data_IF_597522801811
#
_entry.id   IF_597522801811
#
_cell.length_a   1.000
_cell.length_b   1.000
_cell.length_c   1.000
_cell.angle_alpha   90.00
_cell.angle_beta   90.00
_cell.angle_gamma   90.00
#
_symmetry.space_group_name_H-M   'P 1'
#
loop_
_entity.id
_entity.type
_entity.pdbx_description
1 polymer ?
#
# COMPACT_ATOMS: atom_id res chain seq x y z
N UNK A 1 -30.60 54.69 56.10
CA UNK A 1 -29.16 54.40 56.15
C UNK A 1 -28.60 55.46 55.52
N UNK A 2 -27.70 56.50 55.78
CA UNK A 2 -27.27 57.48 55.04
C UNK A 2 -26.38 57.17 53.92
N UNK A 3 -26.02 58.10 52.96
CA UNK A 3 -25.18 58.11 51.73
C UNK A 3 -24.02 56.65 51.71
N UNK A 4 -23.04 57.22 53.18
CA UNK A 4 -21.72 56.11 53.75
C UNK A 4 -22.35 54.81 53.94
N UNK A 5 -23.21 55.11 53.96
CA UNK A 5 -24.31 53.51 55.16
C UNK A 5 -24.30 52.15 53.81
N UNK A 6 -25.25 52.78 52.98
CA UNK A 6 -25.15 52.55 51.63
C UNK A 6 -24.04 52.30 50.35
N UNK A 7 -23.00 53.24 50.70
CA UNK A 7 -22.01 52.94 50.28
C UNK A 7 -21.23 51.31 50.82
N UNK A 8 -20.51 51.36 51.70
CA UNK A 8 -20.47 50.50 52.68
C UNK A 8 -20.93 49.35 52.67
N UNK A 9 -22.57 49.34 52.63
CA UNK A 9 -23.13 47.75 52.25
C UNK A 9 -22.79 47.49 50.50
N UNK A 10 -22.79 48.52 49.55
CA UNK A 10 -22.30 47.51 48.72
C UNK A 10 -21.05 47.33 48.32
N UNK A 11 -19.93 47.75 48.79
CA UNK A 11 -18.50 47.26 48.66
C UNK A 11 -18.71 45.91 49.84
N UNK A 12 -19.10 45.80 50.39
CA UNK A 12 -19.46 45.04 51.69
C UNK A 12 -19.95 43.69 50.68
N UNK A 13 -21.24 43.72 50.42
CA UNK A 13 -21.61 42.57 49.48
C UNK A 13 -20.87 42.70 48.04
N UNK A 14 -19.92 43.34 47.55
CA UNK A 14 -19.29 43.00 46.50
C UNK A 14 -18.10 42.79 46.49
N UNK A 15 -17.46 42.85 48.03
CA UNK A 15 -16.06 41.72 48.70
C UNK A 15 -16.64 40.72 49.01
N UNK A 16 -18.01 39.79 49.42
CA UNK A 16 -18.08 38.86 49.75
C UNK A 16 -18.44 37.81 48.79
N UNK A 17 -19.40 38.86 47.42
CA UNK A 17 -19.59 38.44 46.39
C UNK A 17 -18.00 37.76 45.80
N UNK A 18 -17.41 38.27 45.90
CA UNK A 18 -16.06 38.12 44.85
C UNK A 18 -14.91 36.98 46.11
N UNK A 19 -15.45 37.03 47.43
CA UNK A 19 -14.76 36.30 48.22
C UNK A 19 -15.15 34.71 48.17
N UNK A 20 -16.88 34.76 47.66
CA UNK A 20 -17.36 33.36 47.75
C UNK A 20 -16.82 32.99 46.21
N UNK A 21 -16.90 33.76 45.37
CA UNK A 21 -16.98 33.21 43.59
C UNK A 21 -15.25 32.67 43.88
N UNK A 22 -14.22 33.43 44.88
CA UNK A 22 -13.20 33.17 44.90
C UNK A 22 -12.84 31.49 44.87
N UNK A 23 -13.82 31.47 46.27
CA UNK A 23 -13.86 30.10 47.26
C UNK A 23 -14.33 28.96 46.21
N UNK A 24 -15.11 29.34 45.48
CA UNK A 24 -15.92 28.21 44.33
C UNK A 24 -14.57 28.03 43.43
N UNK A 25 -13.71 28.86 42.82
CA UNK A 25 -13.07 28.86 41.60
C UNK A 25 -11.82 27.93 42.21
N UNK A 26 -11.13 27.93 43.63
CA UNK A 26 -10.21 27.34 44.16
C UNK A 26 -10.50 26.07 44.33
N UNK A 27 -12.09 25.85 44.65
CA UNK A 27 -12.69 24.35 45.24
C UNK A 27 -12.69 23.60 44.08
N UNK A 28 -12.88 24.08 42.81
CA UNK A 28 -12.85 23.76 41.49
C UNK A 28 -11.61 23.60 40.67
N UNK A 29 -10.48 23.49 41.63
CA UNK A 29 -8.99 23.57 41.05
C UNK A 29 -8.44 22.38 41.00
N UNK A 30 -9.00 21.45 41.37
CA UNK A 30 -8.83 19.90 41.28
C UNK A 30 -9.07 19.52 39.68
N UNK A 31 -10.39 20.00 39.39
CA UNK A 31 -11.38 19.40 38.40
C UNK A 31 -10.57 20.19 37.32
N UNK A 32 -10.27 21.62 36.93
CA UNK A 32 -9.80 22.50 36.20
C UNK A 32 -8.16 21.79 35.43
N UNK A 33 -7.35 21.35 37.10
CA UNK A 33 -6.10 21.31 37.07
C UNK A 33 -6.04 19.25 36.13
N UNK A 34 -7.01 18.50 36.48
CA UNK A 34 -7.33 17.64 35.75
C UNK A 34 -7.56 17.67 34.19
N UNK A 35 -8.49 18.72 34.03
CA UNK A 35 -8.98 18.53 32.65
C UNK A 35 -7.89 19.10 31.76
N UNK A 36 -7.06 20.04 32.29
CA UNK A 36 -5.85 20.55 31.64
C UNK A 36 -4.79 19.36 31.68
N UNK A 37 -4.64 18.47 32.27
CA UNK A 37 -3.62 17.66 32.48
C UNK A 37 -4.32 16.88 30.72
N UNK A 38 -5.29 16.73 30.98
CA UNK A 38 -5.89 15.54 29.69
C UNK A 38 -5.42 16.50 28.30
N UNK A 39 -5.84 17.70 28.25
CA UNK A 39 -5.28 18.57 26.92
C UNK A 39 -4.45 18.16 26.72
N UNK A 40 -3.32 18.49 27.66
CA UNK A 40 -1.69 18.33 27.58
C UNK A 40 -1.42 16.75 27.36
N UNK A 41 -1.85 15.60 27.76
CA UNK A 41 -1.27 15.17 27.30
C UNK A 41 -2.22 14.28 25.71
N UNK A 42 -3.20 15.17 25.31
CA UNK A 42 -3.34 14.71 24.06
C UNK A 42 -2.84 15.48 22.83
N UNK A 43 -2.28 16.83 23.20
CA UNK A 43 -0.97 17.11 22.12
C UNK A 43 0.30 16.71 22.36
N UNK A 44 0.93 16.54 23.65
CA UNK A 44 1.56 15.67 23.77
C UNK A 44 1.65 14.27 22.77
N UNK A 45 0.55 13.74 22.80
CA UNK A 45 0.28 12.56 21.85
C UNK A 45 0.41 12.82 20.53
N UNK A 46 -0.10 13.95 20.15
CA UNK A 46 -0.51 14.33 18.67
C UNK A 46 0.67 14.85 18.06
N UNK A 47 2.00 15.32 19.10
CA UNK A 47 3.42 15.41 18.71
C UNK A 47 4.22 14.32 18.50
N UNK A 48 3.68 13.62 19.40
CA UNK A 48 4.34 12.41 19.84
C UNK A 48 4.13 11.66 18.31
N UNK A 49 3.33 11.54 17.60
CA UNK A 49 2.57 11.15 16.45
C UNK A 49 3.63 11.65 15.06
N UNK A 50 3.90 12.75 15.79
CA UNK A 50 4.76 13.51 14.04
C UNK A 50 5.69 13.22 13.89
N UNK A 51 6.44 13.16 15.38
CA UNK A 51 8.24 12.81 15.82
C UNK A 51 8.12 11.09 15.62
N UNK A 52 7.21 10.15 15.76
CA UNK A 52 7.51 9.11 15.54
C UNK A 52 7.03 8.60 13.43
N UNK A 53 6.18 9.64 13.38
CA UNK A 53 6.35 9.47 11.50
C UNK A 53 7.61 9.69 11.54
N UNK A 54 8.48 10.91 11.60
CA UNK A 54 9.72 11.25 11.14
C UNK A 54 10.93 10.19 11.22
N UNK A 55 10.55 9.66 12.74
CA UNK A 55 12.02 8.96 12.67
C UNK A 55 11.85 7.47 13.95
N UNK A 56 10.41 6.45 13.34
CA UNK A 56 10.78 5.74 14.13
C UNK A 56 9.75 4.38 13.38
N UNK A 57 8.73 5.51 12.28
CA UNK A 57 7.73 3.98 11.41
C UNK A 57 8.99 3.13 10.16
N UNK A 58 9.83 3.87 9.65
CA UNK A 58 10.70 3.29 9.26
C UNK A 58 10.85 1.51 9.45
N UNK A 59 11.30 1.78 11.19
CA UNK A 59 11.56 0.35 11.76
C UNK A 59 10.25 -0.28 12.73
N UNK A 60 9.39 0.69 13.24
CA UNK A 60 8.34 0.12 13.53
C UNK A 60 6.95 -0.14 13.18
N UNK A 61 7.16 0.39 12.13
CA UNK A 61 5.39 0.41 11.31
C UNK A 61 4.83 1.73 11.32
N UNK A 62 3.88 2.01 10.46
CA UNK A 62 2.85 2.50 10.73
C UNK A 62 1.64 2.77 11.78
N UNK A 63 1.58 1.20 11.96
CA UNK A 63 0.74 0.74 13.45
C UNK A 63 1.20 0.34 14.35
N UNK A 64 2.94 0.85 14.42
CA UNK A 64 3.98 0.35 15.78
C UNK A 64 3.72 -1.43 15.79
N UNK A 65 3.73 -2.08 14.59
CA UNK A 65 3.42 -3.79 14.62
C UNK A 65 4.83 -4.56 14.82
N UNK A 66 5.72 -3.47 14.12
CA UNK A 66 7.29 -4.01 14.59
C UNK A 66 7.51 -4.72 13.50
N UNK A 67 8.93 -5.53 13.82
CA UNK A 67 9.19 -7.11 12.96
C UNK A 67 8.12 -8.17 13.39
N UNK A 68 7.74 -8.47 12.49
CA UNK A 68 7.46 -9.91 12.08
C UNK A 68 8.45 -10.76 12.16
N UNK A 69 8.71 -11.97 12.66
CA UNK A 69 9.91 -12.61 12.67
C UNK A 69 11.02 -12.85 11.21
N UNK A 70 11.80 -12.92 11.17
CA UNK A 70 12.86 -12.75 9.12
C UNK A 70 11.92 -14.08 8.75
N UNK A 71 11.27 -13.59 7.68
CA UNK A 71 10.61 -14.71 6.85
C UNK A 71 9.26 -14.87 7.12
N UNK A 72 8.87 -14.15 8.01
CA UNK A 72 7.22 -13.71 8.04
C UNK A 72 6.39 -12.45 7.07
N UNK A 73 5.75 -13.20 6.42
CA UNK A 73 5.23 -11.89 5.46
C UNK A 73 4.82 -10.56 5.91
N UNK A 74 5.47 -9.41 5.86
CA UNK A 74 4.91 -8.13 6.33
C UNK A 74 5.47 -6.68 5.52
N UNK A 75 6.73 -6.84 6.11
CA UNK A 75 7.37 -5.54 5.64
C UNK A 75 9.13 -5.40 5.68
N UNK A 76 9.64 -6.97 6.61
CA UNK A 76 10.42 -6.68 6.32
C UNK A 76 11.54 -5.27 7.80
N UNK A 77 10.77 -5.09 8.50
CA UNK A 77 10.99 -4.26 9.72
C UNK A 77 11.75 -5.05 10.87
N UNK A 78 12.22 -3.87 11.37
CA UNK A 78 14.04 -4.56 12.11
C UNK A 78 12.87 -3.97 14.05
N UNK A 79 12.32 -3.10 14.11
CA UNK A 79 11.85 -2.47 15.34
C UNK A 79 11.31 -3.56 15.73
N UNK A 80 11.03 -3.84 17.33
CA UNK A 80 10.10 -4.08 18.08
C UNK A 80 8.77 -3.81 18.25
N UNK A 81 7.65 -4.66 18.11
CA UNK A 81 6.64 -4.22 18.17
C UNK A 81 6.15 -3.50 19.27
N UNK A 82 5.18 -2.27 18.91
CA UNK A 82 5.22 -1.06 19.73
C UNK A 82 2.65 -1.19 19.78
N UNK A 83 2.37 -1.62 18.80
CA UNK A 83 1.38 -1.57 18.51
C UNK A 83 0.71 -2.57 17.42
N UNK A 84 -0.42 -2.49 16.95
CA UNK A 84 -1.09 -2.89 15.81
C UNK A 84 -1.62 -4.39 15.98
N UNK A 85 -2.09 -4.68 14.98
CA UNK A 85 -3.39 -6.28 15.25
C UNK A 85 -3.03 -7.00 15.01
N UNK A 86 -1.61 -7.54 14.96
CA UNK A 86 -0.98 -8.45 14.83
C UNK A 86 -0.78 -9.52 16.42
N UNK A 87 -0.51 -10.49 16.48
CA UNK A 87 -0.36 -11.13 18.34
C UNK A 87 0.73 -10.59 18.54
N UNK A 88 1.65 -10.09 18.00
CA UNK A 88 2.95 -9.71 18.68
C UNK A 88 2.29 -7.97 19.08
N UNK A 89 1.75 -7.15 18.30
CA UNK A 89 1.37 -5.92 18.28
C UNK A 89 0.24 -5.90 19.72
N UNK A 90 -0.49 -6.42 19.47
CA UNK A 90 -1.54 -6.96 20.63
C UNK A 90 -0.63 -6.99 21.82
N UNK A 91 0.20 -7.91 21.94
CA UNK A 91 0.91 -8.22 22.95
C UNK A 91 1.71 -7.02 23.71
N UNK A 92 1.91 -6.04 22.83
CA UNK A 92 2.84 -4.94 23.22
C UNK A 92 1.93 -3.97 23.08
N UNK A 93 1.00 -3.46 22.93
CA UNK A 93 -0.48 -2.99 23.23
C UNK A 93 -0.84 -2.93 24.45
N UNK A 94 -1.07 -3.92 24.86
CA UNK A 94 -0.94 -4.88 26.44
C UNK A 94 0.26 -4.31 27.27
N UNK A 95 0.72 -4.20 26.87
CA UNK A 95 1.97 -4.16 27.62
C UNK A 95 2.34 -2.43 28.15
N UNK A 96 2.25 -2.02 26.90
CA UNK A 96 2.50 -0.36 27.15
C UNK A 96 1.50 0.08 27.86
N UNK A 97 0.21 -0.26 27.45
CA UNK A 97 -0.75 0.75 27.75
C UNK A 97 -1.74 0.35 28.90
N UNK A 98 -1.39 -0.75 29.93
CA UNK A 98 -1.51 -0.84 31.17
C UNK A 98 -2.17 -0.02 31.99
N UNK A 99 -3.28 -0.17 32.27
CA UNK A 99 -4.18 0.51 33.21
C UNK A 99 -3.40 0.50 34.76
N UNK A 100 -2.52 -0.79 34.99
CA UNK A 100 -1.94 -1.08 36.44
C UNK A 100 -1.18 0.42 36.49
N UNK A 101 -1.25 1.75 37.21
CA UNK A 101 -0.38 2.49 37.48
C UNK A 101 0.90 2.08 38.03
N UNK A 102 1.38 1.46 38.51
CA UNK A 102 2.85 0.57 38.80
C UNK A 102 3.90 -0.05 37.80
N UNK A 103 2.99 -1.06 36.72
CA UNK A 103 3.60 -1.21 36.17
C UNK A 103 3.98 -0.13 34.98
N UNK A 104 2.64 0.36 34.73
CA UNK A 104 2.76 2.04 33.58
C UNK A 104 3.86 3.10 33.91
N UNK A 105 4.19 3.03 35.00
CA UNK A 105 5.22 4.17 35.56
C UNK A 105 6.53 3.57 35.27
N UNK A 106 6.95 1.97 35.34
CA UNK A 106 7.79 1.02 35.52
C UNK A 106 8.33 1.28 33.84
N UNK A 107 7.00 1.14 32.99
CA UNK A 107 6.81 0.46 31.52
C UNK A 107 7.16 2.02 30.60
N UNK A 108 6.97 3.06 31.36
CA UNK A 108 6.90 4.46 31.11
C UNK A 108 8.94 4.74 30.81
N UNK A 109 9.36 4.45 32.09
CA UNK A 109 10.73 4.74 32.42
C UNK A 109 12.14 3.50 31.22
N UNK A 110 10.71 2.31 31.21
CA UNK A 110 11.84 1.33 30.48
C UNK A 110 11.73 1.74 28.60
N UNK A 111 10.57 2.57 28.53
CA UNK A 111 10.89 3.64 27.12
C UNK A 111 11.30 4.28 26.87
N UNK A 112 11.80 5.71 27.65
CA UNK A 112 12.06 6.97 27.60
C UNK A 112 13.70 6.20 27.95
N UNK A 113 13.94 5.32 28.91
CA UNK A 113 15.27 5.05 29.08
C UNK A 113 15.91 4.24 27.64
N UNK A 114 15.50 3.11 26.67
CA UNK A 114 15.11 2.83 25.53
C UNK A 114 15.93 3.68 24.81
N UNK A 115 14.42 5.02 24.64
CA UNK A 115 15.16 6.21 23.69
C UNK A 115 16.33 6.64 23.70
N UNK A 116 16.40 6.85 25.38
CA UNK A 116 17.59 8.18 25.36
C UNK A 116 18.86 6.98 24.60
N UNK A 117 19.00 6.18 24.99
CA UNK A 117 19.84 5.15 24.89
C UNK A 117 20.33 4.22 23.84
N UNK A 118 19.20 3.91 23.61
CA UNK A 118 18.87 2.41 22.13
C UNK A 118 18.88 1.49 23.05
N UNK A 119 18.57 0.48 21.95
CA UNK A 119 18.77 -0.84 22.61
C UNK A 119 18.61 -1.90 21.54
N UNK A 120 19.82 -2.51 21.66
CA UNK A 120 19.64 -4.10 20.58
C UNK A 120 19.58 -2.94 19.07
N UNK A 121 19.38 -3.36 18.30
CA UNK A 121 19.41 -2.79 17.17
C UNK A 121 18.88 -1.35 16.90
N UNK A 122 18.21 -0.65 17.80
CA UNK A 122 17.61 0.66 18.24
C UNK A 122 18.53 1.29 18.41
N UNK A 123 18.89 2.55 17.83
CA UNK A 123 19.67 3.37 17.74
C UNK A 123 19.48 4.43 18.94
N UNK A 124 20.35 5.31 19.87
CA UNK A 124 19.80 6.18 21.15
C UNK A 124 19.14 7.45 20.02
N UNK A 125 18.13 7.65 20.12
CA UNK A 125 17.40 9.04 20.16
C UNK A 125 17.82 10.28 20.67
N UNK A 126 18.27 9.75 22.10
CA UNK A 126 18.53 10.98 23.39
C UNK A 126 20.01 10.86 23.20
N UNK A 127 20.41 12.01 24.22
CA UNK A 127 21.81 12.51 24.12
C UNK A 127 23.00 11.39 24.05
N UNK A 128 22.38 9.58 24.64
CA UNK A 128 23.19 8.10 24.86
C UNK A 128 24.35 8.74 25.40
N UNK A 129 25.38 7.48 25.43
CA UNK A 129 26.56 7.58 25.88
C UNK A 129 27.46 8.43 25.62
N UNK A 130 27.38 8.95 23.93
CA UNK A 130 28.38 9.06 23.30
C UNK A 130 28.01 11.02 23.13
N UNK A 131 26.87 11.57 23.62
CA UNK A 131 26.62 12.71 22.74
C UNK A 131 26.42 13.28 21.42
N UNK A 132 25.28 13.58 21.43
CA UNK A 132 24.52 14.36 20.08
C UNK A 132 23.13 13.59 19.62
N UNK A 133 21.96 14.11 20.97
CA UNK A 133 20.87 13.87 20.72
C UNK A 133 20.07 14.22 19.76
N UNK A 134 19.17 13.90 18.49
CA UNK A 134 18.19 13.91 17.73
C UNK A 134 17.38 14.06 17.88
N UNK A 135 16.96 13.77 19.19
CA UNK A 135 15.73 14.26 20.13
C UNK A 135 15.75 14.86 21.83
N UNK A 136 14.71 15.98 21.94
CA UNK A 136 15.51 16.53 23.11
C UNK A 136 14.54 15.82 24.05
N UNK A 137 14.56 15.98 25.18
CA UNK A 137 14.01 15.33 26.63
C UNK A 137 12.37 15.21 26.72
N UNK A 138 11.83 16.68 26.00
CA UNK A 138 10.41 16.66 25.99
C UNK A 138 10.34 15.58 24.95
N UNK A 139 10.60 15.94 23.63
CA UNK A 139 10.35 14.55 22.45
C UNK A 139 10.00 13.66 22.75
N UNK A 140 11.42 13.38 23.51
CA UNK A 140 11.39 11.91 24.28
C UNK A 140 9.90 11.40 25.31
N UNK A 141 9.66 12.48 26.01
CA UNK A 141 8.39 12.30 26.80
C UNK A 141 7.65 12.67 26.39
N UNK A 142 6.75 12.79 24.97
CA UNK A 142 6.02 12.87 24.14
C UNK A 142 5.50 11.89 23.43
N UNK A 143 6.93 11.48 23.03
CA UNK A 143 6.93 9.91 22.66
C UNK A 143 6.78 8.33 23.45
N UNK A 144 6.78 8.64 24.73
CA UNK A 144 6.60 8.04 25.45
C UNK A 144 5.50 7.84 25.90
N UNK A 145 4.77 9.10 25.88
CA UNK A 145 3.11 9.28 26.28
C UNK A 145 2.56 8.98 25.26
N UNK A 146 2.61 9.21 24.15
CA UNK A 146 2.38 8.81 22.64
C UNK A 146 2.25 6.76 22.68
N UNK A 147 3.32 6.25 23.14
CA UNK A 147 3.28 4.78 22.84
C UNK A 147 2.08 4.35 24.29
N UNK A 148 2.29 4.80 25.41
CA UNK A 148 1.11 4.38 26.38
C UNK A 148 -0.11 4.59 25.69
N UNK A 149 -0.49 5.70 25.25
CA UNK A 149 -2.06 6.07 25.29
C UNK A 149 -2.55 6.39 23.50
N UNK A 150 -1.34 5.76 23.17
CA UNK A 150 -2.14 6.53 21.63
C UNK A 150 -3.08 4.83 20.86
N UNK A 151 -4.31 5.57 19.95
CA UNK A 151 -4.62 4.44 19.36
C UNK A 151 -3.88 4.58 18.10
N UNK A 152 -3.30 2.92 18.08
CA UNK A 152 -2.15 2.95 16.65
C UNK A 152 -2.88 3.03 15.38
N UNK A 153 -4.36 2.65 14.87
CA UNK A 153 -5.14 3.11 14.04
C UNK A 153 -5.01 4.44 13.67
N UNK A 154 -5.22 5.12 14.49
CA UNK A 154 -5.15 6.48 14.06
C UNK A 154 -3.42 7.10 13.19
N UNK A 155 -2.10 6.53 14.20
CA UNK A 155 -1.05 6.57 13.85
C UNK A 155 -1.14 5.86 12.29
N UNK A 156 -1.62 4.83 12.21
CA UNK A 156 -1.33 4.20 10.72
C UNK A 156 -2.01 5.15 9.89
N UNK A 157 -3.46 5.53 9.60
CA UNK A 157 -3.82 6.68 9.43
C UNK A 157 -3.44 8.12 8.95
N UNK A 158 -2.56 8.31 9.92
CA UNK A 158 -1.75 9.87 9.71
C UNK A 158 -0.87 9.38 8.83
N UNK A 159 0.19 8.61 9.22
CA UNK A 159 1.17 7.92 8.76
C UNK A 159 0.69 7.65 7.22
N UNK A 160 0.09 7.38 7.13
CA UNK A 160 -0.22 6.64 5.36
C UNK A 160 -0.27 7.68 4.83
N UNK A 161 -1.26 8.64 5.36
CA UNK A 161 -1.83 9.80 4.73
C UNK A 161 -0.22 10.94 4.19
N UNK A 162 0.04 11.30 5.20
CA UNK A 162 1.42 11.89 5.75
C UNK A 162 3.11 11.05 3.85
N UNK A 163 2.54 9.95 4.34
CA UNK A 163 3.96 9.37 3.54
C UNK A 163 3.27 8.99 2.14
N UNK A 164 2.07 9.05 1.88
CA UNK A 164 1.44 8.72 0.34
C UNK A 164 1.37 7.18 0.27
N UNK A 165 1.16 6.53 1.13
CA UNK A 165 1.16 5.14 1.43
C UNK A 165 2.15 4.56 2.46
N UNK A 166 1.90 3.08 2.06
CA UNK A 166 2.87 2.20 3.82
C UNK A 166 4.18 2.35 3.42
N UNK A 167 5.05 3.14 4.50
CA UNK A 167 6.60 3.46 4.07
C UNK A 167 6.86 2.24 4.18
N UNK A 168 7.94 1.86 3.20
CA UNK A 168 8.87 1.47 2.93
C UNK A 168 10.52 1.41 2.89
N UNK A 169 11.13 0.72 3.22
CA UNK A 169 12.79 0.97 3.38
C UNK A 169 13.26 1.65 1.78
N UNK A 170 13.76 2.59 1.82
CA UNK A 170 14.34 2.74 0.22
C UNK A 170 15.17 1.24 0.32
N UNK A 171 15.63 1.14 -0.97
CA UNK A 171 16.62 0.00 -1.53
C UNK A 171 17.81 0.08 -0.82
N UNK A 172 18.85 -0.39 -0.06
CA UNK A 172 19.83 0.06 0.05
C UNK A 172 20.57 0.54 -0.80
N UNK A 173 21.42 1.68 -1.03
CA UNK A 173 21.92 2.17 -2.16
C UNK A 173 23.17 1.31 -2.96
N UNK A 174 22.97 1.01 -4.05
CA UNK A 174 23.43 0.62 -4.76
C UNK A 174 25.62 0.51 -4.39
N UNK A 175 26.37 -0.13 -4.10
CA UNK A 175 27.50 -0.14 -4.32
C UNK A 175 27.92 0.36 -5.41
N UNK A 176 28.74 1.52 -5.16
CA UNK A 176 29.49 2.11 -5.78
C UNK A 176 30.85 1.50 -6.37
N UNK A 177 30.32 0.51 -7.03
CA UNK A 177 31.16 -0.24 -7.92
C UNK A 177 30.65 -1.60 -8.46
N UNK A 178 30.71 -1.47 -9.90
CA UNK A 178 30.00 -2.68 -9.98
C UNK A 178 30.64 -4.31 -9.93
N UNK A 179 30.36 -4.86 -9.09
CA UNK A 179 30.17 -6.19 -8.44
C UNK A 179 29.13 -6.75 -7.97
N UNK A 180 28.14 -7.46 -8.52
CA UNK A 180 27.30 -8.27 -7.95
C UNK A 180 27.40 -8.66 -6.79
N UNK A 181 26.88 -8.86 -5.51
CA UNK A 181 26.90 -8.83 -4.64
C UNK A 181 26.98 -10.63 -4.28
N UNK A 182 27.48 -10.87 -3.44
CA UNK A 182 27.77 -12.12 -3.47
C UNK A 182 27.57 -12.71 -1.69
N UNK A 183 26.10 -13.42 -1.87
CA UNK A 183 25.45 -13.73 -0.43
C UNK A 183 26.02 -14.26 0.53
N UNK A 184 26.09 -13.74 1.50
CA UNK A 184 26.41 -14.61 2.82
C UNK A 184 25.43 -15.62 3.01
N UNK A 185 26.38 -17.23 3.44
CA UNK A 185 25.72 -18.59 3.20
C UNK A 185 24.35 -18.56 4.50
N UNK A 186 23.18 -19.03 4.18
CA UNK A 186 22.47 -20.01 4.80
C UNK A 186 23.02 -21.43 5.19
N UNK A 187 22.96 -22.01 6.47
CA UNK A 187 23.25 -22.86 7.28
C UNK A 187 22.38 -23.90 6.64
N UNK A 188 22.61 -25.32 6.06
CA UNK A 188 21.74 -26.01 5.24
C UNK A 188 20.80 -27.03 6.41
N UNK A 189 20.03 -26.90 6.27
CA UNK A 189 19.24 -28.50 6.45
C UNK A 189 18.63 -28.88 4.47
N UNK A 190 19.00 -30.29 3.90
CA UNK A 190 19.27 -30.77 2.88
C UNK A 190 18.02 -31.15 2.93
N UNK A 191 17.11 -31.44 1.61
CA UNK A 191 17.02 -32.35 0.61
C UNK A 191 16.34 -31.96 -0.58
N UNK A 192 16.92 -31.29 -1.37
CA UNK A 192 17.09 -32.45 -3.38
C UNK A 192 16.08 -33.11 -4.17
N UNK A 193 16.04 -32.81 -5.11
CA UNK A 193 16.55 -32.07 -6.20
C UNK A 193 16.03 -31.71 -7.27
N UNK A 194 15.71 -30.35 -8.18
CA UNK A 194 17.17 -30.39 -9.04
C UNK A 194 17.49 -29.23 -9.49
N UNK A 195 18.53 -28.73 -10.10
CA UNK A 195 18.70 -27.20 -10.40
C UNK A 195 18.82 -27.18 -12.38
N UNK A 196 18.59 -25.74 -12.44
CA UNK A 196 18.37 -25.53 -13.68
C UNK A 196 18.68 -23.73 -14.28
N UNK A 197 20.13 -23.01 -14.39
CA UNK A 197 20.20 -22.02 -14.54
C UNK A 197 19.86 -21.58 -16.28
N UNK A 198 19.31 -20.11 -16.57
CA UNK A 198 19.96 -19.62 -17.73
C UNK A 198 19.04 -19.72 -18.92
N UNK A 199 17.92 -19.56 -19.55
CA UNK A 199 17.97 -18.65 -20.73
C UNK A 199 16.54 -18.82 -21.29
N UNK A 200 15.95 -17.69 -21.55
CA UNK A 200 14.43 -17.60 -21.60
C UNK A 200 13.72 -18.16 -22.71
N UNK A 201 12.47 -18.69 -23.04
CA UNK A 201 11.36 -18.86 -24.02
C UNK A 201 10.31 -19.00 -23.26
N UNK A 202 9.45 -17.94 -24.37
CA UNK A 202 8.09 -18.45 -23.54
C UNK A 202 7.69 -19.64 -23.84
N UNK A 203 6.69 -20.46 -22.51
CA UNK A 203 5.91 -22.25 -22.79
C UNK A 203 4.65 -21.61 -21.88
N UNK A 204 3.61 -22.35 -22.46
CA UNK A 204 2.60 -21.97 -21.71
C UNK A 204 2.53 -22.41 -20.42
N UNK A 205 1.56 -21.78 -19.39
CA UNK A 205 1.44 -22.70 -18.38
C UNK A 205 0.56 -23.01 -18.05
N UNK A 206 0.33 -24.04 -18.15
CA UNK A 206 -1.34 -24.63 -17.53
C UNK A 206 -1.60 -24.14 -15.52
N UNK A 207 -0.78 -23.67 -15.26
CA UNK A 207 -0.99 -23.07 -13.75
C UNK A 207 -1.40 -21.11 -13.84
N UNK A 208 -2.84 -21.34 -13.49
CA UNK A 208 -2.66 -20.01 -12.98
C UNK A 208 -2.90 -19.36 -11.34
N UNK A 209 -3.38 -18.51 -11.28
CA UNK A 209 -3.54 -18.10 -10.06
C UNK A 209 -4.79 -17.23 -9.88
N UNK A 210 -5.61 -17.52 -8.96
CA UNK A 210 -6.50 -16.54 -8.27
C UNK A 210 -6.20 -16.60 -7.12
N UNK A 211 -5.85 -15.02 -6.41
CA UNK A 211 -6.22 -14.36 -5.22
C UNK A 211 -7.57 -14.06 -4.73
N UNK A 212 -7.29 -14.21 -3.11
CA UNK A 212 -8.43 -14.12 -2.66
C UNK A 212 -8.17 -13.03 -1.22
N UNK A 213 -9.00 -11.51 -1.32
CA UNK A 213 -8.86 -10.87 -0.51
C UNK A 213 -10.25 -10.79 0.34
N UNK A 214 -10.18 -10.16 1.21
CA UNK A 214 -11.49 -10.43 2.61
C UNK A 214 -13.12 -9.73 1.74
N UNK A 215 -13.00 -8.77 0.52
CA UNK A 215 -14.08 -9.13 -0.14
C UNK A 215 -14.51 -9.09 -1.55
N UNK A 216 -13.02 -9.73 -2.11
CA UNK A 216 -12.78 -10.16 -3.76
C UNK A 216 -11.43 -10.79 -3.81
N UNK A 217 -11.83 -11.31 -5.32
CA UNK A 217 -10.51 -12.03 -6.08
C UNK A 217 -9.67 -11.20 -6.80
N UNK A 218 -8.61 -11.38 -7.28
CA UNK A 218 -7.37 -10.67 -8.28
C UNK A 218 -7.18 -12.15 -8.83
N UNK A 219 -6.68 -11.90 -10.46
CA UNK A 219 -7.49 -11.02 -10.83
C UNK A 219 -9.37 -11.72 -11.11
N UNK A 220 -9.86 -10.87 -11.17
CA UNK A 220 -11.44 -10.82 -11.70
C UNK A 220 -11.98 -11.19 -12.73
N UNK A 221 -11.00 -11.70 -13.52
CA UNK A 221 -11.36 -12.46 -14.92
C UNK A 221 -10.07 -13.43 -15.00
N UNK A 222 -10.24 -14.53 -15.72
CA UNK A 222 -8.58 -15.36 -15.93
C UNK A 222 -9.93 -16.07 -17.00
N UNK A 223 -8.12 -15.94 -18.24
CA UNK A 223 -8.51 -17.27 -19.46
C UNK A 223 -7.69 -18.26 -19.45
N UNK A 224 -8.12 -19.34 -19.32
CA UNK A 224 -7.73 -20.62 -19.59
C UNK A 224 -8.10 -21.45 -21.53
N UNK A 225 -6.91 -22.45 -21.31
CA UNK A 225 -7.16 -23.08 -22.42
C UNK A 225 -7.84 -24.10 -22.30
N UNK A 226 -9.46 -23.87 -23.71
CA UNK A 226 -10.31 -24.97 -23.54
C UNK A 226 -10.16 -26.44 -23.48
N UNK A 227 -10.69 -27.27 -22.46
CA UNK A 227 -10.83 -29.00 -22.92
C UNK A 227 -9.22 -29.43 -22.62
N UNK A 228 -8.59 -28.70 -21.78
CA UNK A 228 -7.51 -28.91 -21.37
C UNK A 228 -7.16 -29.08 -19.54
N UNK A 229 -6.31 -29.63 -19.13
CA UNK A 229 -6.17 -30.28 -17.78
C UNK A 229 -5.57 -29.00 -16.95
N UNK A 230 -5.91 -28.05 -16.27
CA UNK A 230 -5.50 -27.01 -15.65
C UNK A 230 -5.12 -26.77 -14.70
N UNK A 231 -4.20 -26.24 -13.52
CA UNK A 231 -4.26 -26.11 -12.07
C UNK A 231 -4.29 -24.43 -11.82
N UNK A 232 -5.13 -24.66 -10.50
CA UNK A 232 -5.65 -22.93 -10.00
C UNK A 232 -4.99 -23.26 -8.98
N UNK A 233 -3.94 -21.80 -8.46
CA UNK A 233 -3.17 -21.78 -7.51
C UNK A 233 -4.19 -20.51 -6.58
N UNK A 234 -4.86 -20.88 -5.84
CA UNK A 234 -5.52 -19.98 -4.92
C UNK A 234 -5.07 -19.49 -3.62
N UNK A 235 -4.22 -18.49 -3.12
CA UNK A 235 -3.82 -18.22 -2.41
C UNK A 235 -4.80 -16.85 -1.65
N UNK A 236 -4.92 -17.06 -0.09
CA UNK A 236 -6.23 -16.32 0.52
C UNK A 236 -4.93 -15.24 1.21
N UNK A 237 -5.01 -13.66 0.27
CA UNK A 237 -4.31 -12.75 1.26
C UNK A 237 -5.29 -12.27 2.03
N UNK A 238 -6.48 -11.88 2.50
CA UNK A 238 -7.70 -11.30 3.67
C UNK A 238 -7.10 -11.86 4.70
N UNK A 239 -7.72 -11.03 5.36
CA UNK A 239 -7.98 -11.54 7.30
C UNK A 239 -8.86 -12.50 7.12
N UNK A 240 -10.02 -13.30 6.49
CA UNK A 240 -11.14 -13.91 6.40
C UNK A 240 -10.74 -15.48 6.11
N UNK A 241 -11.35 -16.33 6.34
CA UNK A 241 -11.34 -17.43 5.61
C UNK A 241 -12.45 -16.99 4.01
N UNK A 242 -11.90 -17.01 3.05
CA UNK A 242 -12.27 -17.61 1.51
C UNK A 242 -12.76 -18.89 1.13
N UNK A 243 -13.18 -19.05 -0.31
CA UNK A 243 -13.81 -20.00 -0.66
C UNK A 243 -13.65 -19.63 -2.21
N UNK A 244 -13.68 -20.46 -3.21
CA UNK A 244 -13.14 -20.81 -4.46
C UNK A 244 -14.51 -21.89 -5.14
N UNK A 245 -15.45 -21.38 -5.39
CA UNK A 245 -16.83 -22.15 -5.96
C UNK A 245 -16.70 -22.05 -7.56
N UNK A 246 -17.09 -22.81 -8.12
CA UNK A 246 -17.48 -22.89 -9.80
C UNK A 246 -18.61 -24.35 -9.64
N UNK A 247 -20.28 -23.79 -9.68
CA UNK A 247 -20.94 -24.76 -9.83
C UNK A 247 -20.84 -25.00 -10.77
N UNK A 248 -21.29 -24.65 -11.73
CA UNK A 248 -21.02 -25.33 -13.32
C UNK A 248 -19.84 -26.93 -13.67
N UNK A 249 -19.27 -26.77 -12.73
CA UNK A 249 -17.72 -27.90 -12.36
C UNK A 249 -17.69 -28.31 -11.37
N UNK A 250 -18.63 -28.03 -10.56
CA UNK A 250 -18.77 -28.75 -9.18
C UNK A 250 -17.68 -28.83 -8.36
N UNK A 251 -16.83 -27.20 -8.31
CA UNK A 251 -15.54 -27.27 -7.89
C UNK A 251 -16.02 -26.24 -6.31
N UNK A 252 -15.48 -26.33 -5.43
CA UNK A 252 -15.44 -26.01 -3.87
C UNK A 252 -14.72 -26.10 -3.32
N UNK A 253 -13.81 -24.96 -2.73
CA UNK A 253 -12.37 -24.88 -2.47
C UNK A 253 -12.19 -24.26 -1.37
N UNK A 254 -12.24 -24.61 0.22
CA UNK A 254 -12.14 -23.48 1.49
C UNK A 254 -10.12 -23.05 1.78
N UNK A 255 -10.17 -21.88 1.87
CA UNK A 255 -8.78 -21.13 1.89
C UNK A 255 -8.75 -20.15 3.25
N UNK A 256 -8.01 -20.60 4.36
CA UNK A 256 -7.60 -20.38 5.28
C UNK A 256 -6.87 -19.28 4.94
N UNK A 257 -6.92 -18.06 6.04
CA UNK A 257 -5.85 -16.94 6.21
C UNK A 257 -4.51 -17.21 5.69
N UNK A 258 -4.04 -16.38 4.69
CA UNK A 258 -2.76 -16.59 4.67
C UNK A 258 -1.86 -17.83 4.11
N UNK A 259 -2.92 -19.11 3.89
CA UNK A 259 -3.01 -20.45 2.85
C UNK A 259 -3.05 -20.21 1.69
N UNK A 260 -2.23 -20.76 1.22
CA UNK A 260 -2.70 -21.24 -0.82
C UNK A 260 -3.26 -22.91 -1.02
N UNK A 261 -4.26 -22.82 -1.59
CA UNK A 261 -4.59 -24.05 -1.61
C UNK A 261 -4.39 -24.45 -3.45
N UNK A 262 -4.83 -25.77 -4.04
CA UNK A 262 -4.35 -25.93 -5.38
C UNK A 262 -5.66 -26.29 -5.94
N UNK A 263 -6.23 -25.92 -6.81
CA UNK A 263 -7.56 -26.80 -7.89
C UNK A 263 -6.98 -27.14 -9.55
N UNK A 264 -7.03 -28.76 -9.47
CA UNK A 264 -6.71 -28.97 -10.84
C UNK A 264 -8.06 -29.93 -11.81
N UNK A 265 -8.52 -28.93 -12.93
CA UNK A 265 -10.14 -29.15 -13.62
C UNK A 265 -9.76 -29.46 -15.14
N UNK A 266 -10.99 -29.48 -15.87
CA UNK A 266 -10.74 -29.54 -17.19
C UNK A 266 -12.04 -28.63 -17.18
N UNK A 267 -12.14 -27.36 -18.02
CA UNK A 267 -13.26 -26.47 -18.43
C UNK A 267 -13.79 -27.03 -19.91
N UNK A 268 -14.86 -27.35 -20.21
CA UNK A 268 -15.17 -26.75 -21.87
C UNK A 268 -15.17 -25.52 -22.43
N UNK A 269 -15.25 -25.26 -23.63
CA UNK A 269 -15.51 -23.70 -23.59
C UNK A 269 -16.94 -23.21 -23.04
N UNK A 270 -16.45 -22.22 -22.59
CA UNK A 270 -17.17 -21.02 -22.12
C UNK A 270 -17.23 -19.93 -20.90
N UNK A 271 -17.99 -19.57 -20.53
CA UNK A 271 -17.47 -18.42 -19.37
C UNK A 271 -18.18 -19.13 -18.09
N UNK A 272 -17.50 -19.26 -17.18
CA UNK A 272 -17.72 -19.67 -15.61
C UNK A 272 -18.00 -18.78 -14.31
N UNK A 273 -18.86 -18.05 -13.70
CA UNK A 273 -18.45 -17.58 -12.79
C UNK A 273 -18.04 -18.71 -11.74
N UNK A 274 -17.11 -17.99 -10.81
CA UNK A 274 -16.64 -18.45 -9.73
C UNK A 274 -16.57 -17.31 -8.26
N UNK A 275 -17.13 -17.37 -7.36
CA UNK A 275 -17.17 -16.94 -6.09
C UNK A 275 -16.89 -17.35 -5.05
N UNK A 276 -16.88 -16.47 -3.94
CA UNK A 276 -16.95 -17.26 -2.54
C UNK A 276 -18.38 -17.60 -1.55
N UNK A 277 -18.38 -18.70 -1.51
CA UNK A 277 -19.63 -19.37 -1.05
C UNK A 277 -20.22 -19.16 0.35
N UNK A 278 -19.21 -18.23 1.36
CA UNK A 278 -18.76 -17.50 2.38
C UNK A 278 -20.19 -16.65 3.09
N UNK A 279 -21.53 -16.62 3.66
CA UNK A 279 -21.90 -16.32 3.96
C UNK A 279 -22.06 -14.79 3.57
N UNK A 280 -22.51 -13.83 2.59
CA UNK A 280 -22.42 -12.78 2.33
C UNK A 280 -21.32 -11.97 1.79
N UNK A 281 -20.33 -12.80 1.00
CA UNK A 281 -19.18 -12.51 0.29
C UNK A 281 -19.86 -12.64 -0.65
N UNK A 282 -20.84 -13.53 -1.60
CA UNK A 282 -20.70 -13.73 -2.83
C UNK A 282 -21.92 -11.91 -3.51
N UNK A 283 -22.54 -11.85 -2.24
CA UNK A 283 -23.54 -10.94 -2.45
C UNK A 283 -22.89 -9.21 -2.14
N UNK A 284 -22.00 -9.42 -1.70
CA UNK A 284 -20.81 -8.07 -1.20
C UNK A 284 -19.86 -7.76 -2.76
N UNK A 285 -19.59 -8.64 -3.99
CA UNK A 285 -19.34 -8.80 -5.20
C UNK A 285 -18.00 -9.64 -5.40
N UNK A 286 -17.85 -10.60 -4.17
CA UNK A 286 -16.59 -11.40 -3.91
C UNK A 286 -17.16 -13.07 -5.25
N UNK A 287 -17.10 -11.98 -6.57
CA UNK A 287 -17.12 -13.19 -8.01
C UNK A 287 -16.38 -12.50 -9.22
N UNK A 288 -15.81 -13.79 -9.59
CA UNK A 288 -15.42 -13.55 -11.05
C UNK A 288 -15.25 -14.17 -11.59
N UNK A 289 -14.89 -14.10 -13.10
CA UNK A 289 -14.89 -15.04 -14.18
C UNK A 289 -14.12 -15.99 -14.92
N UNK A 290 -13.95 -16.71 -15.04
CA UNK A 290 -13.27 -17.90 -15.52
C UNK A 290 -13.86 -18.12 -17.47
N UNK A 291 -13.27 -17.57 -18.19
CA UNK A 291 -13.08 -17.85 -19.32
C UNK A 291 -12.25 -18.83 -20.61
N UNK A 292 -13.20 -19.77 -20.62
CA UNK A 292 -12.37 -21.03 -21.31
C UNK A 292 -12.42 -21.09 -22.77
N UNK A 293 -11.26 -21.05 -23.60
CA UNK A 293 -11.37 -20.80 -25.13
C UNK A 293 -10.19 -21.52 -25.81
N UNK A 294 -10.40 -21.83 -26.94
CA UNK A 294 -9.07 -22.00 -27.72
C UNK A 294 -8.29 -21.32 -27.80
N UNK A 295 -7.11 -21.59 -26.89
CA UNK A 295 -5.49 -20.94 -27.05
C UNK A 295 -4.56 -21.85 -28.72
N UNK A 296 -4.20 -20.55 -29.09
CA UNK A 296 -3.47 -21.40 -30.59
C UNK A 296 -2.37 -22.02 -29.96
N UNK A 297 -2.22 -23.01 -30.67
CA UNK A 297 -0.98 -24.15 -29.59
C UNK A 297 0.33 -23.53 -30.44
N UNK A 298 1.21 -23.61 -29.89
CA UNK A 298 2.91 -23.44 -30.37
C UNK A 298 3.20 -24.60 -30.50
N UNK A 299 2.61 -25.22 -31.54
CA UNK A 299 2.97 -26.57 -32.13
C UNK A 299 3.36 -26.37 -33.22
N UNK A 300 4.18 -26.04 -34.07
CA UNK A 300 5.01 -25.86 -35.55
C UNK A 300 6.68 -26.52 -34.75
N UNK A 301 7.62 -26.87 -35.43
CA UNK A 301 8.81 -26.81 -35.32
C UNK A 301 9.19 -26.26 -36.07
N UNK A 302 9.98 -24.82 -35.66
CA UNK A 302 10.69 -24.67 -36.46
C UNK A 302 12.33 -25.42 -36.78
N UNK A 303 12.40 -25.54 -38.06
CA UNK A 303 13.44 -26.39 -38.76
C UNK A 303 14.74 -25.19 -39.82
N UNK A 304 15.51 -25.58 -38.89
CA UNK A 304 16.22 -24.51 -39.95
C UNK A 304 17.00 -25.36 -40.84
N UNK A 305 16.88 -25.31 -42.11
CA UNK A 305 18.63 -25.65 -42.84
C UNK A 305 18.07 -24.74 -43.76
N UNK A 306 20.22 -24.54 -43.60
CA UNK A 306 21.04 -23.97 -45.01
C UNK A 306 21.33 -24.37 -45.95
N UNK A 307 20.56 -24.00 -46.98
CA UNK A 307 21.36 -24.02 -48.60
C UNK A 307 20.05 -23.89 -49.82
N UNK A 308 20.00 -23.05 -50.83
CA UNK A 308 20.34 -22.58 -52.30
C UNK A 308 18.38 -22.96 -52.47
N UNK A 309 18.22 -22.54 -53.41
CA UNK A 309 18.52 -21.28 -54.42
C UNK A 309 17.81 -20.67 -54.71
N UNK A 310 17.39 -19.53 -55.25
CA UNK A 310 17.75 -18.61 -56.43
C UNK A 310 15.93 -18.49 -57.07
N UNK A 311 15.69 -17.43 -57.73
CA UNK A 311 14.06 -17.15 -58.47
C UNK A 311 13.08 -16.81 -57.51
N UNK A 312 12.52 -15.77 -57.78
CA UNK A 312 12.24 -14.75 -58.62
C UNK A 312 12.23 -13.37 -58.19
N UNK A 313 12.70 -12.40 -58.76
CA UNK A 313 12.80 -11.16 -58.96
C UNK A 313 11.51 -10.43 -60.15
N UNK A 314 11.22 -9.31 -58.88
CA UNK A 314 10.63 -8.14 -60.15
C UNK A 314 9.18 -8.26 -59.94
N UNK A 315 8.17 -7.52 -59.29
CA UNK A 315 7.77 -6.43 -60.00
C UNK A 315 7.22 -5.53 -58.62
N UNK A 316 8.02 -4.02 -59.50
CA UNK A 316 8.07 -3.15 -58.15
C UNK A 316 6.66 -2.30 -59.05
N UNK A 317 6.56 -1.17 -58.03
CA UNK A 317 6.45 0.18 -57.99
C UNK A 317 5.07 0.52 -57.84
N UNK A 318 5.24 1.98 -56.75
CA UNK A 318 3.79 2.83 -56.53
C UNK A 318 2.81 2.70 -55.76
N UNK A 319 2.82 3.45 -54.54
CA UNK A 319 2.35 4.52 -54.16
C UNK A 319 3.59 4.40 -52.88
N UNK A 320 4.41 5.43 -53.00
CA UNK A 320 5.22 5.77 -51.42
C UNK A 320 4.50 6.87 -51.39
N UNK A 321 3.44 6.95 -50.16
CA UNK A 321 3.37 7.90 -49.09
C UNK A 321 4.24 7.42 -47.88
N UNK A 322 4.91 8.66 -48.02
CA UNK A 322 6.06 8.44 -46.36
C UNK A 322 5.29 7.75 -45.47
N UNK A 323 5.89 6.39 -44.99
CA UNK A 323 5.59 5.88 -43.54
C UNK A 323 5.98 6.80 -42.60
N UNK A 324 5.22 7.77 -42.03
CA UNK A 324 5.70 8.73 -40.94
C UNK A 324 6.91 8.27 -40.41
N UNK A 325 7.74 9.09 -39.97
CA UNK A 325 9.06 8.77 -39.07
C UNK A 325 7.79 8.37 -37.72
N UNK A 326 8.58 7.18 -37.37
CA UNK A 326 7.45 6.78 -35.42
C UNK A 326 7.91 7.85 -35.00
N UNK A 327 6.46 8.30 -34.75
CA UNK A 327 5.96 9.21 -33.73
C UNK A 327 6.61 8.98 -32.42
N UNK A 328 7.57 10.13 -32.01
CA UNK A 328 8.01 9.87 -30.38
C UNK A 328 7.25 9.44 -29.03
N UNK A 329 7.46 7.99 -28.55
CA UNK A 329 6.88 7.92 -27.99
C UNK A 329 6.44 8.49 -26.63
N UNK A 330 5.33 9.12 -25.93
CA UNK A 330 5.21 9.47 -25.22
C UNK A 330 4.92 8.83 -23.57
N UNK A 331 5.55 9.71 -22.51
CA UNK A 331 5.18 9.48 -21.26
C UNK A 331 4.36 10.39 -20.41
N UNK A 332 3.01 9.40 -19.96
CA UNK A 332 2.50 9.86 -18.69
C UNK A 332 2.55 9.09 -17.54
N UNK A 333 3.27 9.56 -16.75
CA UNK A 333 3.63 8.77 -15.34
C UNK A 333 1.76 9.15 -14.35
N UNK A 334 1.47 8.66 -13.74
CA UNK A 334 0.44 8.31 -13.15
C UNK A 334 1.27 8.52 -11.68
N UNK A 335 0.64 9.14 -10.54
CA UNK A 335 1.38 9.16 -8.76
C UNK A 335 -0.40 9.02 -8.26
N UNK A 336 -0.23 9.12 -7.10
CA UNK A 336 -1.58 8.64 -6.29
C UNK A 336 -2.62 9.29 -6.48
N UNK A 337 -2.74 10.55 -6.56
CA UNK A 337 -3.54 11.58 -6.62
C UNK A 337 -3.27 12.64 -8.22
N UNK A 338 -2.53 12.30 -8.90
CA UNK A 338 -2.14 12.87 -10.26
C UNK A 338 -1.40 12.36 -10.90
N UNK A 339 -1.22 12.98 -12.56
CA UNK A 339 -0.56 12.36 -13.43
C UNK A 339 0.61 13.70 -14.06
N UNK A 340 1.34 12.99 -14.27
CA UNK A 340 2.79 14.04 -15.12
C UNK A 340 3.83 13.38 -16.33
N UNK A 341 3.40 13.98 -17.86
CA UNK A 341 3.06 15.59 -17.09
C UNK A 341 1.25 15.60 -17.46
N UNK A 342 0.73 16.90 -16.93
CA UNK A 342 -0.43 17.07 -16.90
C UNK A 342 -0.92 17.62 -18.25
N UNK A 343 -0.60 18.00 -19.51
CA UNK A 343 -0.87 18.61 -20.76
C UNK A 343 0.28 17.85 -21.76
N UNK A 344 -0.19 17.17 -22.58
CA UNK A 344 1.00 16.02 -24.03
C UNK A 344 -0.12 16.42 -25.25
N UNK A 345 1.02 16.85 -25.65
CA UNK A 345 0.62 17.08 -27.45
C UNK A 345 1.47 16.37 -28.32
N UNK A 346 0.77 15.87 -29.10
CA UNK A 346 0.69 14.54 -30.13
C UNK A 346 0.20 14.92 -31.58
N UNK A 347 1.11 14.48 -32.96
CA UNK A 347 0.17 14.45 -34.09
C UNK A 347 -0.78 13.50 -34.29
N UNK A 348 -1.78 14.60 -34.87
CA UNK A 348 -3.29 13.86 -36.02
C UNK A 348 -3.04 12.55 -36.37
N UNK A 349 -4.02 11.98 -36.35
CA UNK A 349 -4.10 10.63 -37.25
C UNK A 349 -2.96 9.79 -37.25
N UNK A 350 -2.08 10.02 -36.43
CA UNK A 350 -1.19 8.89 -36.40
C UNK A 350 -0.97 8.16 -35.07
N UNK A 351 -0.03 6.78 -35.33
CA UNK A 351 -0.09 6.44 -33.95
C UNK A 351 0.72 6.35 -33.40
N UNK A 352 0.50 6.74 -32.00
CA UNK A 352 1.88 7.48 -30.79
C UNK A 352 1.56 6.75 -30.18
N UNK A 353 2.77 5.80 -29.47
CA UNK A 353 3.10 4.62 -28.15
C UNK A 353 3.19 5.54 -27.30
N UNK A 354 2.43 5.23 -26.35
CA UNK A 354 2.22 5.98 -24.51
C UNK A 354 2.96 4.70 -23.95
N UNK A 355 4.07 5.00 -22.93
CA UNK A 355 4.38 4.67 -21.34
C UNK A 355 3.47 5.35 -20.52
N UNK A 356 3.19 4.42 -19.40
CA UNK A 356 2.01 4.89 -18.32
C UNK A 356 2.95 4.03 -16.99
N UNK A 357 3.75 5.13 -17.06
CA UNK A 357 4.13 4.30 -15.52
C UNK A 357 3.32 4.88 -14.63
N UNK A 358 3.08 3.78 -13.26
CA UNK A 358 2.19 4.16 -12.12
C UNK A 358 3.41 4.17 -11.17
N UNK A 359 3.49 5.80 -10.63
CA UNK A 359 4.39 5.43 -9.25
C UNK A 359 4.08 5.78 -8.31
N UNK A 360 2.91 5.83 -8.64
CA UNK A 360 2.13 5.71 -6.95
C UNK A 360 1.57 4.33 -5.99
N UNK A 361 1.31 4.75 -5.26
CA UNK A 361 1.43 3.67 -4.15
C UNK A 361 -0.50 2.96 -4.22
N UNK A 362 -0.96 3.65 -4.89
CA UNK A 362 -2.71 3.41 -5.26
C UNK A 362 -2.40 2.66 -6.89
N UNK A 363 -3.12 1.40 -7.17
CA UNK A 363 -3.21 0.94 -8.48
C UNK A 363 -4.42 2.47 -9.12
N UNK A 364 -3.58 2.57 -10.72
CA UNK A 364 -4.61 4.05 -11.08
C UNK A 364 -4.89 3.35 -12.36
N UNK A 365 -5.58 4.12 -13.64
CA UNK A 365 -5.56 4.38 -15.02
C UNK A 365 -5.66 5.39 -15.42
N UNK A 366 -5.39 5.27 -16.66
CA UNK A 366 -5.51 6.28 -17.60
C UNK A 366 -6.63 6.11 -19.12
N UNK A 367 -7.40 6.83 -18.56
CA UNK A 367 -8.98 6.51 -19.60
C UNK A 367 -8.76 8.16 -19.59
N UNK A 368 -9.28 7.27 -21.37
CA UNK A 368 -10.18 8.58 -22.04
C UNK A 368 -11.45 8.32 -22.51
N UNK A 369 -12.21 8.78 -22.37
CA UNK A 369 -13.93 8.18 -22.47
C UNK A 369 -14.05 8.35 -23.92
N UNK A 370 -13.70 9.39 -24.63
CA UNK A 370 -14.13 9.73 -25.95
C UNK A 370 -13.14 8.85 -27.21
N UNK A 371 -12.00 8.34 -26.70
CA UNK A 371 -11.14 7.39 -27.49
C UNK A 371 -11.58 6.26 -26.92
N UNK A 372 -12.18 5.64 -25.87
CA UNK A 372 -12.53 4.37 -25.44
C UNK A 372 -11.13 3.65 -24.92
N UNK A 373 -10.50 4.44 -24.66
CA UNK A 373 -9.31 4.19 -23.92
C UNK A 373 -8.99 4.06 -22.03
N UNK A 374 -8.56 2.72 -21.72
CA UNK A 374 -8.95 2.53 -20.24
C UNK A 374 -7.60 1.57 -19.85
N UNK A 375 -6.78 2.04 -19.67
CA UNK A 375 -5.74 1.34 -19.26
C UNK A 375 -5.26 1.56 -17.16
N UNK A 376 -5.42 0.03 -16.98
CA UNK A 376 -5.47 -0.53 -15.71
C UNK A 376 -3.69 -0.61 -15.23
N UNK A 377 -3.31 -0.03 -14.50
CA UNK A 377 -1.89 0.28 -13.86
C UNK A 377 -1.41 0.25 -12.91
N UNK A 378 -1.63 -1.30 -12.05
CA UNK A 378 -1.26 -1.29 -10.92
C UNK A 378 0.10 -0.60 -10.24
N UNK A 379 0.28 -0.43 -8.84
CA UNK A 379 1.18 0.10 -8.17
C UNK A 379 2.55 -0.01 -8.39
N UNK A 380 3.67 0.50 -8.98
CA UNK A 380 4.76 -0.09 -9.59
C UNK A 380 4.77 -0.31 -11.09
N UNK A 381 4.00 -0.37 -11.35
CA UNK A 381 3.65 -1.08 -13.08
C UNK A 381 3.89 -0.24 -14.26
N UNK A 382 4.02 -0.75 -15.29
CA UNK A 382 3.99 0.46 -16.51
C UNK A 382 3.16 -0.02 -17.56
N UNK A 383 2.01 0.73 -17.69
CA UNK A 383 1.02 0.35 -18.45
C UNK A 383 1.67 0.50 -20.18
N UNK A 384 1.49 0.48 -21.40
CA UNK A 384 1.55 0.90 -22.60
C UNK A 384 0.27 0.91 -23.25
N UNK A 385 -0.07 1.67 -24.30
CA UNK A 385 -1.32 1.96 -25.24
C UNK A 385 -0.17 2.53 -26.93
N UNK A 386 -1.05 2.34 -27.49
CA UNK A 386 -0.76 3.20 -28.69
C UNK A 386 -2.12 4.09 -29.15
N UNK A 387 -1.95 5.57 -29.05
CA UNK A 387 -3.01 6.48 -29.12
C UNK A 387 -2.83 7.19 -30.40
N UNK A 388 -4.29 7.11 -31.16
CA UNK A 388 -4.43 7.59 -32.53
C UNK A 388 -5.67 8.30 -32.70
N UNK A 389 -6.04 9.60 -32.64
CA UNK A 389 -7.19 10.71 -32.76
C UNK A 389 -7.22 11.17 -33.66
N UNK A 390 -8.14 11.87 -34.14
CA UNK A 390 -8.12 12.99 -35.00
C UNK A 390 -7.61 14.06 -33.90
N UNK A 391 -7.52 15.71 -34.82
CA UNK A 391 -7.56 16.76 -34.33
C UNK A 391 -8.07 16.94 -33.34
N UNK A 392 -7.68 17.48 -31.91
CA UNK A 392 -8.75 18.05 -30.99
C UNK A 392 -7.82 17.67 -29.60
N UNK A 393 -8.95 18.28 -28.93
CA UNK A 393 -8.53 18.20 -26.90
C UNK A 393 -9.42 17.16 -26.09
N UNK A 394 -8.75 16.32 -25.58
CA UNK A 394 -8.73 15.00 -24.87
C UNK A 394 -8.84 15.28 -23.43
N UNK A 395 -9.63 15.00 -22.60
CA UNK A 395 -9.74 14.73 -21.50
C UNK A 395 -8.94 13.24 -21.14
N UNK A 396 -7.92 13.13 -20.13
CA UNK A 396 -7.50 11.84 -19.58
C UNK A 396 -7.49 12.28 -18.27
N UNK A 397 -7.93 10.94 -17.66
CA UNK A 397 -8.06 11.04 -16.36
C UNK A 397 -8.26 9.74 -15.62
N UNK A 398 -7.89 9.66 -14.15
CA UNK A 398 -7.91 8.37 -13.47
C UNK A 398 -9.54 8.17 -12.98
N UNK A 399 -10.23 6.84 -13.50
CA UNK A 399 -11.69 6.53 -13.27
C UNK A 399 -12.18 5.91 -11.92
N UNK A 400 -10.93 5.28 -11.15
CA UNK A 400 -11.19 5.31 -9.83
C UNK A 400 -12.09 6.04 -8.64
N UNK A 401 -13.33 5.60 -7.85
CA UNK A 401 -13.64 6.57 -7.26
C UNK A 401 -13.04 7.68 -6.21
N UNK A 402 -13.22 8.97 -6.89
CA UNK A 402 -12.40 10.03 -6.17
C UNK A 402 -11.36 10.38 -6.68
N UNK A 403 -10.61 9.96 -7.20
CA UNK A 403 -9.83 10.25 -8.21
C UNK A 403 -9.95 11.59 -8.86
N UNK A 404 -10.61 11.04 -9.97
CA UNK A 404 -10.67 12.46 -10.78
C UNK A 404 -11.54 13.69 -10.29
N UNK A 405 -12.30 13.34 -9.02
CA UNK A 405 -12.84 14.16 -8.25
C UNK A 405 -11.36 15.36 -7.18
N UNK A 406 -10.84 13.94 -7.14
CA UNK A 406 -9.26 14.96 -6.36
C UNK A 406 -8.37 15.40 -7.19
N UNK A 407 -8.95 15.46 -8.64
CA UNK A 407 -8.01 16.18 -9.62
C UNK A 407 -7.06 15.43 -10.40
N UNK A 408 -7.77 14.05 -10.46
CA UNK A 408 -6.26 13.57 -10.75
C UNK A 408 -6.99 13.49 -12.59
N UNK A 409 -6.45 14.36 -13.18
CA UNK A 409 -7.21 14.98 -14.93
C UNK A 409 -5.69 15.19 -15.54
N UNK A 410 -5.52 15.12 -16.95
CA UNK A 410 -4.94 15.65 -17.62
C UNK A 410 -5.03 16.10 -18.95
N UNK A 411 -4.72 16.83 -20.12
CA UNK A 411 -5.02 16.90 -21.09
C UNK A 411 -4.29 16.42 -22.45
N UNK A 412 -4.81 15.82 -23.03
CA UNK A 412 -4.32 15.66 -24.47
C UNK A 412 -4.71 16.56 -25.67
N UNK A 413 -3.69 17.29 -26.36
CA UNK A 413 -3.76 18.18 -27.16
C UNK A 413 -3.06 17.24 -29.03
N UNK A 414 -3.88 17.12 -29.36
CA UNK A 414 -4.11 16.52 -30.90
C UNK A 414 -4.15 17.36 -32.12
N UNK A 415 -2.88 17.45 -32.59
CA UNK A 415 -2.83 18.72 -33.69
C UNK A 415 -2.34 18.31 -35.00
#
# INVERSE_FOLDING_TARGET
MGAVQKLATVVIVGLVALSTLLVIYLADEPNRMAAEVVEKDEVAIERGIDTFSQNCVVCHGPAGEGYSEPGAYGTGRIGAPLGGSTELGLAATALNQTEDEVVREERYDVITTTLQNGRGLMPAFGRGAEGGALLNDEQIHELALMIQNVDWDLVYNDVIASSGGYPTFPPPPAPAGGAAPTAAPEAAQNADAGAGENAGDAAASNQFTVESYDIYFEPKEIEVPSDTEITILLPNLGASLHNFSIDALDISVDIAPGATEEVTFTAPEGEYEYYCNVPGHKEAGMVGTLISRPMASADEPATANENAAEDEVEAAQQAAGETPAPATAQNVTSFDIYFEPKEITIPSDTDVPFTLPNDGAAAHNFSIDELGINVDIAAGATGETVINAPAGTYEYYCNIPGHKEAGMIGTLIVE
#
